data_IF_840421380577
#
_entry.id   IF_840421380577
#
_cell.length_a   1.000
_cell.length_b   1.000
_cell.length_c   1.000
_cell.angle_alpha   90.00
_cell.angle_beta   90.00
_cell.angle_gamma   90.00
#
_symmetry.space_group_name_H-M   'P 1'
#
loop_
_entity.id
_entity.type
_entity.pdbx_description
1 polymer ?
#
# COMPACT_ATOMS: atom_id res chain seq x y z
N UNK A 1 61.39 82.30 -49.92
CA UNK A 1 61.04 80.98 -50.66
C UNK A 1 61.26 80.43 -49.10
N UNK A 2 60.43 79.56 -48.37
CA UNK A 2 60.32 78.92 -47.09
C UNK A 2 59.71 77.98 -47.12
N UNK A 3 59.84 76.38 -46.66
CA UNK A 3 59.73 75.55 -46.65
C UNK A 3 58.49 75.00 -46.17
N UNK A 4 57.37 74.16 -46.08
CA UNK A 4 56.30 73.97 -45.32
C UNK A 4 56.57 72.89 -44.62
N UNK A 5 55.56 73.79 -43.46
CA UNK A 5 55.44 72.84 -42.24
C UNK A 5 55.41 71.44 -41.88
N UNK A 6 55.66 70.76 -40.73
CA UNK A 6 55.40 69.14 -40.66
C UNK A 6 54.44 68.38 -40.21
N UNK A 7 52.88 68.29 -40.69
CA UNK A 7 52.28 67.12 -40.71
C UNK A 7 51.82 66.78 -38.72
N UNK A 8 51.18 67.09 -38.18
CA UNK A 8 50.57 66.51 -36.95
C UNK A 8 50.03 64.86 -36.82
N UNK A 9 50.27 64.31 -36.28
CA UNK A 9 49.83 63.28 -36.17
C UNK A 9 48.63 62.72 -35.18
N UNK A 10 47.19 62.42 -35.61
CA UNK A 10 46.98 62.15 -34.70
C UNK A 10 46.85 61.56 -33.41
N UNK A 11 46.04 61.57 -32.10
CA UNK A 11 46.08 60.28 -31.27
C UNK A 11 45.60 59.15 -31.49
N UNK A 12 46.34 58.12 -30.93
CA UNK A 12 45.78 56.30 -30.87
C UNK A 12 44.63 56.79 -30.25
N UNK A 13 43.92 55.34 -30.73
CA UNK A 13 42.62 54.87 -29.68
C UNK A 13 42.65 54.62 -28.60
N UNK A 14 41.98 54.17 -27.59
CA UNK A 14 41.97 53.30 -26.63
C UNK A 14 42.10 52.05 -26.88
N UNK A 15 43.38 51.79 -26.57
CA UNK A 15 43.47 50.31 -26.02
C UNK A 15 42.36 49.47 -25.13
N UNK A 16 41.72 48.24 -25.63
CA UNK A 16 40.65 47.27 -25.36
C UNK A 16 41.70 46.92 -24.01
N UNK A 17 41.55 47.18 -22.77
CA UNK A 17 41.55 46.17 -21.40
C UNK A 17 41.62 44.70 -21.59
N UNK A 18 42.55 43.78 -22.05
CA UNK A 18 42.11 42.20 -22.07
C UNK A 18 41.56 41.41 -21.06
N UNK A 19 40.51 41.03 -20.64
CA UNK A 19 39.64 40.49 -19.78
C UNK A 19 40.30 39.56 -18.97
N UNK A 20 40.82 38.98 -17.86
CA UNK A 20 41.71 38.33 -16.82
C UNK A 20 41.53 36.78 -17.62
N UNK A 21 42.17 36.61 -18.13
CA UNK A 21 42.37 35.09 -18.42
C UNK A 21 42.99 33.86 -17.59
N UNK A 22 42.16 33.46 -16.69
CA UNK A 22 42.39 31.98 -16.09
C UNK A 22 43.44 31.14 -16.62
N UNK A 23 44.34 31.11 -15.46
CA UNK A 23 45.38 29.96 -15.98
C UNK A 23 44.63 28.79 -16.52
N UNK A 24 45.62 27.93 -17.29
CA UNK A 24 44.95 26.56 -17.65
C UNK A 24 44.73 25.39 -16.75
N UNK A 25 45.86 25.60 -15.25
CA UNK A 25 45.59 24.57 -14.44
C UNK A 25 44.61 24.73 -13.65
N UNK A 26 43.61 26.29 -13.68
CA UNK A 26 42.56 26.56 -12.65
C UNK A 26 41.24 26.36 -13.44
N UNK A 27 41.37 26.14 -14.79
CA UNK A 27 40.32 25.36 -15.48
C UNK A 27 39.89 23.82 -15.62
N UNK A 28 41.47 23.53 -15.34
CA UNK A 28 41.05 22.31 -15.25
C UNK A 28 40.90 21.93 -13.78
N UNK A 29 41.38 22.38 -12.83
CA UNK A 29 40.53 22.36 -11.76
C UNK A 29 38.71 22.27 -11.18
N UNK A 30 38.67 23.45 -11.67
CA UNK A 30 37.14 23.92 -11.73
C UNK A 30 36.44 23.00 -12.46
N UNK A 31 36.81 22.13 -13.82
CA UNK A 31 36.37 21.48 -14.37
C UNK A 31 36.03 20.26 -13.95
N UNK A 32 36.62 19.65 -12.78
CA UNK A 32 37.14 18.52 -11.98
C UNK A 32 36.01 19.00 -10.95
N UNK A 33 36.59 19.90 -10.61
CA UNK A 33 35.33 20.50 -8.88
C UNK A 33 33.91 19.97 -9.53
N UNK A 34 33.60 20.72 -10.94
CA UNK A 34 31.95 20.39 -11.37
C UNK A 34 31.75 19.09 -11.60
N UNK A 35 33.06 18.41 -12.16
CA UNK A 35 32.05 17.06 -12.35
C UNK A 35 32.29 16.05 -10.91
N UNK A 36 32.93 16.30 -9.95
CA UNK A 36 32.76 16.10 -8.84
C UNK A 36 31.32 16.20 -7.89
N UNK A 37 31.05 17.51 -8.27
CA UNK A 37 29.89 18.19 -7.80
C UNK A 37 28.68 17.41 -7.95
N UNK A 38 29.24 17.37 -9.30
CA UNK A 38 27.61 16.84 -10.14
C UNK A 38 27.54 15.15 -9.82
N UNK A 39 28.77 14.15 -9.62
CA UNK A 39 28.67 13.43 -8.95
C UNK A 39 28.48 12.98 -7.97
N UNK A 40 28.41 13.08 -6.84
CA UNK A 40 28.06 13.48 -5.44
C UNK A 40 26.89 13.90 -5.45
N UNK A 41 26.13 14.86 -6.36
CA UNK A 41 24.82 15.62 -6.25
C UNK A 41 24.02 13.94 -6.78
N UNK A 42 24.42 13.29 -7.84
CA UNK A 42 23.50 12.40 -8.65
C UNK A 42 23.51 10.98 -7.44
N UNK A 43 24.94 10.49 -6.98
CA UNK A 43 24.85 10.06 -5.89
C UNK A 43 23.84 9.86 -4.78
N UNK A 44 23.88 11.33 -4.30
CA UNK A 44 22.75 12.17 -2.82
C UNK A 44 21.54 11.43 -3.51
N UNK A 45 20.94 11.66 -4.52
CA UNK A 45 19.85 12.00 -5.45
C UNK A 45 19.36 10.47 -5.68
N UNK A 46 20.28 9.65 -6.11
CA UNK A 46 20.13 7.98 -5.87
C UNK A 46 19.72 7.78 -4.45
N UNK A 47 20.63 7.39 -3.60
CA UNK A 47 20.50 7.38 -2.70
C UNK A 47 19.13 7.44 -1.83
N UNK A 48 18.78 8.82 -1.87
CA UNK A 48 17.71 9.59 -1.44
C UNK A 48 16.18 8.71 -2.00
N UNK A 49 17.03 8.52 -3.66
CA UNK A 49 15.49 7.55 -4.16
C UNK A 49 15.57 6.22 -3.99
N UNK A 50 16.34 5.52 -3.50
CA UNK A 50 16.63 3.86 -3.04
C UNK A 50 15.86 3.99 -1.79
N UNK A 51 16.20 4.86 -0.55
CA UNK A 51 15.27 4.43 0.46
C UNK A 51 13.52 4.38 0.27
N UNK A 52 13.29 5.70 -0.73
CA UNK A 52 11.96 5.18 -0.91
C UNK A 52 11.53 4.02 -1.49
N UNK A 53 12.66 2.97 -1.87
CA UNK A 53 11.41 1.93 -2.48
C UNK A 53 12.02 0.54 -2.16
N UNK A 54 13.03 0.71 -1.00
CA UNK A 54 13.44 -0.46 -0.09
C UNK A 54 11.80 -0.14 1.28
N UNK A 55 11.64 0.91 1.50
CA UNK A 55 10.66 0.65 2.53
C UNK A 55 9.05 0.17 1.85
N UNK A 56 8.87 0.95 0.85
CA UNK A 56 7.86 0.02 0.05
C UNK A 56 8.00 -1.18 -0.39
N UNK A 57 8.83 -1.67 -0.65
CA UNK A 57 8.80 -3.28 -0.76
C UNK A 57 8.92 -4.00 0.84
N UNK A 58 9.21 -3.65 1.65
CA UNK A 58 9.13 -4.14 3.16
C UNK A 58 7.45 -3.77 3.51
N UNK A 59 6.76 -2.74 3.54
CA UNK A 59 5.35 -2.54 3.50
C UNK A 59 4.07 -3.92 2.70
N UNK A 60 5.20 -4.29 1.18
CA UNK A 60 4.95 -5.02 0.38
C UNK A 60 4.64 -6.61 1.29
N UNK A 61 5.88 -6.84 1.20
CA UNK A 61 6.17 -8.37 1.62
C UNK A 61 5.77 -8.72 2.84
N UNK A 62 5.69 -7.83 3.80
CA UNK A 62 5.18 -7.45 5.52
C UNK A 62 4.01 -7.29 5.87
N UNK A 63 3.74 -6.18 5.44
CA UNK A 63 2.63 -5.71 5.26
C UNK A 63 1.35 -6.15 4.38
N UNK A 64 1.04 -6.05 3.15
CA UNK A 64 -0.33 -6.22 2.05
C UNK A 64 -0.39 -7.41 1.96
N UNK A 65 0.88 -8.40 1.96
CA UNK A 65 0.48 -9.47 1.31
C UNK A 65 0.42 -10.62 2.27
N UNK A 66 0.93 -10.82 4.05
CA UNK A 66 0.13 -11.30 4.64
C UNK A 66 -1.48 -11.06 4.91
N UNK A 67 -1.70 -9.78 4.72
CA UNK A 67 -3.03 -8.52 5.09
C UNK A 67 -3.86 -9.42 4.08
N UNK A 68 -3.30 -9.82 2.73
CA UNK A 68 -4.17 -10.35 1.84
C UNK A 68 -4.84 -11.48 1.84
N UNK A 69 -3.78 -12.29 2.19
CA UNK A 69 -4.02 -14.19 2.68
C UNK A 69 -4.54 -13.70 3.67
N UNK A 70 -4.83 -13.28 4.62
CA UNK A 70 -5.77 -13.36 6.04
C UNK A 70 -7.59 -12.86 5.14
N UNK A 71 -7.46 -11.80 4.93
CA UNK A 71 -8.62 -11.17 4.50
C UNK A 71 -9.11 -11.91 3.39
N UNK A 72 -8.75 -12.36 2.62
CA UNK A 72 -8.96 -13.39 1.61
C UNK A 72 -9.57 -14.65 2.43
N UNK A 73 -9.07 -15.31 3.43
CA UNK A 73 -9.47 -16.49 4.22
C UNK A 73 -10.32 -16.26 4.55
N UNK A 74 -10.58 -15.25 5.48
CA UNK A 74 -12.04 -14.61 5.77
C UNK A 74 -13.34 -14.76 4.97
N UNK A 75 -12.80 -14.07 4.22
CA UNK A 75 -14.21 -14.15 2.89
C UNK A 75 -14.48 -15.20 2.46
N UNK A 76 -13.32 -16.45 2.22
CA UNK A 76 -13.43 -17.72 1.99
C UNK A 76 -14.58 -18.21 2.66
N UNK A 77 -14.37 -18.16 3.52
CA UNK A 77 -15.01 -18.72 4.84
C UNK A 77 -16.36 -18.84 5.40
N UNK A 78 -16.42 -17.09 4.93
CA UNK A 78 -17.87 -16.36 5.44
C UNK A 78 -18.76 -16.88 3.90
N UNK A 79 -18.34 -17.02 2.98
CA UNK A 79 -19.46 -17.54 1.70
C UNK A 79 -19.28 -18.88 2.18
N UNK A 80 -18.95 -19.88 2.77
CA UNK A 80 -19.40 -21.43 2.93
C UNK A 80 -20.52 -21.16 4.12
N UNK A 81 -20.05 -19.94 5.36
CA UNK A 81 -21.38 -19.91 6.23
C UNK A 81 -22.19 -19.25 5.77
N UNK A 82 -22.52 -18.29 4.85
CA UNK A 82 -23.84 -18.27 4.24
C UNK A 82 -24.69 -19.38 3.97
N UNK A 83 -23.95 -19.50 2.99
CA UNK A 83 -24.42 -21.23 2.28
C UNK A 83 -25.20 -22.32 3.13
N UNK A 84 -24.43 -22.29 4.37
CA UNK A 84 -24.85 -23.45 5.41
C UNK A 84 -25.99 -22.46 6.24
N UNK A 85 -26.13 -21.21 6.60
CA UNK A 85 -26.98 -20.43 7.35
C UNK A 85 -28.26 -20.33 6.90
N UNK A 86 -28.27 -20.60 5.19
CA UNK A 86 -29.71 -20.59 4.15
C UNK A 86 -30.46 -21.96 4.40
N UNK A 87 -29.56 -22.90 4.85
CA UNK A 87 -30.03 -24.08 4.93
C UNK A 87 -30.77 -24.95 6.38
N UNK A 88 -29.99 -24.25 7.08
CA UNK A 88 -30.21 -24.54 8.50
C UNK A 88 -31.51 -24.62 9.29
N UNK A 89 -32.53 -24.29 8.49
CA UNK A 89 -34.55 -24.28 8.56
C UNK A 89 -34.62 -25.48 8.08
N UNK A 90 -34.09 -25.97 6.59
CA UNK A 90 -34.52 -26.83 6.39
C UNK A 90 -34.12 -28.22 6.20
N UNK A 91 -32.90 -28.43 7.14
CA UNK A 91 -32.27 -29.55 7.61
C UNK A 91 -33.17 -30.18 9.02
N UNK A 92 -33.39 -31.54 8.49
CA UNK A 92 -34.03 -32.55 9.25
C UNK A 92 -33.20 -32.59 10.89
N UNK A 93 -31.59 -32.78 10.42
CA UNK A 93 -31.05 -33.08 11.49
C UNK A 93 -30.56 -31.56 11.98
N UNK A 94 -30.19 -31.26 13.08
CA UNK A 94 -30.13 -29.90 13.73
C UNK A 94 -28.92 -29.89 14.22
N UNK A 95 -28.45 -31.77 14.73
CA UNK A 95 -27.23 -31.87 15.59
C UNK A 95 -25.70 -31.74 14.92
N UNK A 96 -25.30 -32.04 13.51
CA UNK A 96 -24.70 -31.73 12.55
C UNK A 96 -25.10 -30.17 12.38
N UNK A 97 -25.89 -29.57 11.88
CA UNK A 97 -25.41 -27.71 11.77
C UNK A 97 -25.51 -27.13 13.19
N UNK A 98 -25.51 -27.71 14.17
CA UNK A 98 -25.17 -26.76 15.61
C UNK A 98 -23.79 -27.07 16.19
N UNK A 99 -23.18 -28.53 15.31
CA UNK A 99 -21.78 -28.61 15.78
C UNK A 99 -20.78 -27.84 14.46
N UNK A 100 -21.23 -27.56 13.43
CA UNK A 100 -20.25 -27.03 12.42
C UNK A 100 -20.45 -25.34 13.33
N UNK A 101 -22.04 -24.62 13.36
CA UNK A 101 -21.83 -23.63 13.82
C UNK A 101 -21.10 -23.44 14.85
N UNK A 102 -20.98 -24.06 16.38
CA UNK A 102 -20.19 -23.80 17.00
C UNK A 102 -18.60 -23.86 17.04
N UNK A 103 -18.00 -24.99 15.91
CA UNK A 103 -16.72 -24.83 15.90
C UNK A 103 -16.37 -23.14 14.91
N UNK A 104 -17.43 -22.89 13.99
CA UNK A 104 -17.44 -21.51 13.04
C UNK A 104 -17.38 -20.21 14.20
N UNK A 105 -18.07 -20.32 15.35
CA UNK A 105 -18.13 -19.09 16.32
C UNK A 105 -16.59 -19.40 16.91
N UNK A 106 -15.68 -20.15 17.34
CA UNK A 106 -14.69 -20.62 18.00
C UNK A 106 -13.52 -20.09 16.65
N UNK A 107 -13.62 -20.12 15.63
CA UNK A 107 -12.47 -20.18 14.31
C UNK A 107 -12.66 -18.55 13.93
N UNK A 108 -13.60 -17.78 13.95
CA UNK A 108 -14.31 -16.52 12.99
C UNK A 108 -13.63 -15.67 14.13
N UNK A 109 -13.61 -15.16 15.35
CA UNK A 109 -12.99 -14.20 16.02
C UNK A 109 -11.53 -14.60 15.96
N UNK A 110 -10.96 -15.64 16.05
CA UNK A 110 -9.52 -15.67 16.14
C UNK A 110 -8.85 -15.24 14.21
N UNK A 111 -9.80 -15.65 13.31
CA UNK A 111 -9.00 -15.43 12.53
C UNK A 111 -9.44 -13.89 11.92
N UNK A 112 -10.11 -12.90 12.84
CA UNK A 112 -10.36 -11.78 12.85
C UNK A 112 -9.75 -10.87 13.44
N UNK A 113 -9.06 -11.60 14.85
CA UNK A 113 -7.94 -10.77 15.65
C UNK A 113 -6.87 -10.90 14.87
N UNK A 114 -6.31 -12.11 13.72
CA UNK A 114 -5.45 -12.18 13.15
C UNK A 114 -5.24 -10.99 12.04
N UNK A 115 -6.07 -10.72 11.26
CA UNK A 115 -6.63 -10.22 10.25
C UNK A 115 -6.28 -8.36 10.84
N UNK A 116 -6.80 -8.37 11.89
CA UNK A 116 -6.50 -6.63 12.99
C UNK A 116 -5.15 -6.83 13.32
N UNK A 117 -4.32 -8.03 13.80
CA UNK A 117 -2.99 -7.86 14.08
C UNK A 117 -2.07 -7.74 12.93
N UNK A 118 -2.11 -8.13 11.91
CA UNK A 118 -1.84 -7.93 10.51
C UNK A 118 -1.93 -6.25 10.17
N UNK A 119 -2.96 -5.69 9.91
CA UNK A 119 -2.95 -4.38 9.90
C UNK A 119 -2.21 -3.49 10.90
N UNK A 120 -2.18 -3.80 11.92
CA UNK A 120 -0.78 -3.44 13.11
C UNK A 120 -0.03 -3.63 12.68
N UNK A 121 0.12 -4.98 12.08
CA UNK A 121 2.00 -4.86 11.86
C UNK A 121 2.27 -4.12 10.74
N UNK A 122 1.40 -3.93 10.24
CA UNK A 122 1.31 -2.99 8.74
C UNK A 122 1.67 -1.33 8.76
N UNK A 123 0.99 -1.32 10.04
CA UNK A 123 0.56 0.12 10.00
C UNK A 123 2.21 1.07 10.84
N UNK A 124 2.88 -0.18 11.61
CA UNK A 124 4.33 0.40 12.43
C UNK A 124 5.48 0.38 11.34
N UNK A 125 5.03 0.00 10.30
CA UNK A 125 5.88 -0.01 8.83
C UNK A 125 6.46 1.18 8.59
N UNK A 126 6.15 2.25 8.88
CA UNK A 126 6.36 3.72 8.68
C UNK A 126 5.44 3.94 7.23
N UNK A 127 4.31 3.50 7.52
CA UNK A 127 3.78 3.37 5.91
C UNK A 127 3.70 5.00 5.53
N UNK A 128 3.46 5.50 3.81
CA UNK A 128 3.47 6.39 3.24
C UNK A 128 1.87 6.87 3.93
N UNK A 129 0.99 8.47 3.58
CA UNK A 129 0.30 8.80 4.31
C UNK A 129 -1.31 8.36 3.80
N UNK A 130 -0.80 7.72 1.95
CA UNK A 130 -2.16 7.09 1.94
C UNK A 130 -2.11 6.10 2.15
N UNK A 131 -1.22 5.11 2.59
CA UNK A 131 -1.07 3.66 3.18
C UNK A 131 -1.90 3.51 4.20
N UNK A 132 -1.38 4.83 5.15
CA UNK A 132 -1.84 4.73 6.05
C UNK A 132 -3.64 5.12 6.20
N UNK A 133 -3.97 6.04 5.17
CA UNK A 133 -5.18 5.94 4.93
C UNK A 133 -6.24 4.69 5.01
N UNK A 134 -5.52 3.59 3.91
CA UNK A 134 -6.13 2.66 3.40
C UNK A 134 -6.10 1.77 4.61
N UNK A 135 -5.08 1.61 5.61
CA UNK A 135 -4.71 0.86 6.72
C UNK A 135 -6.32 1.05 7.58
N UNK A 136 -6.28 2.37 7.87
CA UNK A 136 -7.00 2.80 8.85
C UNK A 136 -9.08 1.92 8.14
N UNK A 137 -8.84 2.32 7.49
CA UNK A 137 -9.75 2.36 6.33
C UNK A 137 -10.15 0.62 6.30
N UNK A 138 -9.13 -0.30 6.39
CA UNK A 138 -9.13 -1.91 6.63
C UNK A 138 -9.99 -1.98 7.89
N UNK A 139 -8.95 -1.53 8.84
CA UNK A 139 -9.19 -1.49 10.28
C UNK A 139 -10.96 -1.33 10.72
N UNK A 140 -10.85 -0.01 10.04
CA UNK A 140 -12.22 0.25 10.54
C UNK A 140 -13.64 -1.36 10.00
N UNK A 141 -13.04 -1.70 8.53
CA UNK A 141 -14.01 -2.44 8.19
C UNK A 141 -14.30 -4.13 9.07
N UNK A 142 -12.82 -4.11 9.48
CA UNK A 142 -12.67 -5.30 10.33
C UNK A 142 -13.05 -5.51 11.63
N UNK A 143 -13.04 -4.30 12.47
CA UNK A 143 -13.74 -4.03 13.92
C UNK A 143 -14.91 -4.10 13.30
N UNK A 144 -16.18 -3.49 12.55
CA UNK A 144 -17.26 -3.58 12.66
C UNK A 144 -17.52 -5.03 12.43
N UNK A 145 -16.58 -5.94 11.70
CA UNK A 145 -16.99 -7.56 11.88
C UNK A 145 -17.04 -8.18 13.00
N UNK A 146 -15.60 -7.67 13.73
CA UNK A 146 -15.90 -8.25 15.08
C UNK A 146 -16.78 -7.60 15.83
N UNK A 147 -17.23 -6.45 15.71
CA UNK A 147 -18.44 -6.02 16.56
C UNK A 147 -19.62 -7.08 16.36
N UNK A 148 -20.13 -7.23 15.39
CA UNK A 148 -21.26 -8.23 14.74
C UNK A 148 -21.16 -9.72 15.01
N UNK A 149 -19.91 -10.74 15.01
CA UNK A 149 -19.16 -11.54 15.66
C UNK A 149 -19.36 -11.73 16.72
N UNK A 150 -19.04 -10.85 17.81
CA UNK A 150 -19.56 -10.44 18.90
C UNK A 150 -21.24 -10.31 19.49
N UNK A 151 -21.59 -9.88 18.75
CA UNK A 151 -23.28 -9.15 19.08
C UNK A 151 -23.62 -10.18 19.21
N UNK A 152 -23.58 -11.01 17.64
CA UNK A 152 -24.51 -12.60 17.59
C UNK A 152 -24.49 -13.71 18.08
N UNK A 153 -23.46 -13.80 19.03
CA UNK A 153 -22.97 -14.84 19.99
C UNK A 153 -24.58 -15.39 20.90
N UNK A 154 -25.33 -14.06 21.19
CA UNK A 154 -26.45 -14.10 21.88
C UNK A 154 -27.97 -14.95 20.98
N UNK A 155 -27.42 -14.15 20.01
CA UNK A 155 -28.61 -14.40 19.00
C UNK A 155 -28.53 -15.89 18.18
N UNK A 156 -27.76 -16.64 18.13
CA UNK A 156 -27.05 -18.14 17.88
C UNK A 156 -27.84 -18.67 18.89
N UNK A 157 -27.87 -18.53 20.31
CA UNK A 157 -28.29 -19.08 21.40
C UNK A 157 -29.66 -19.04 21.61
N UNK A 158 -30.38 -17.75 20.94
CA UNK A 158 -31.57 -18.06 20.80
C UNK A 158 -32.08 -18.53 19.99
N UNK A 159 -31.31 -18.61 19.00
CA UNK A 159 -31.85 -19.51 17.86
C UNK A 159 -32.05 -21.12 18.20
N UNK A 160 -30.99 -21.75 18.99
CA UNK A 160 -30.86 -23.32 18.84
C UNK A 160 -32.17 -23.36 20.34
N UNK A 161 -32.26 -21.92 20.98
CA UNK A 161 -33.33 -22.72 22.08
C UNK A 161 -34.92 -22.70 21.74
N UNK A 162 -35.25 -21.78 20.28
CA UNK A 162 -36.16 -21.60 19.96
C UNK A 162 -36.62 -22.90 18.99
N UNK A 163 -35.60 -23.58 18.17
CA UNK A 163 -35.64 -24.91 17.69
C UNK A 163 -35.82 -25.88 18.45
N UNK A 164 -35.31 -25.98 19.96
CA UNK A 164 -35.10 -27.69 20.85
C UNK A 164 -36.66 -26.94 21.34
N UNK A 165 -36.98 -25.99 21.59
CA UNK A 165 -38.50 -25.60 21.71
C UNK A 165 -39.83 -25.81 21.18
N UNK A 166 -39.12 -26.03 19.79
CA UNK A 166 -40.70 -25.79 18.32
C UNK A 166 -40.80 -24.94 17.85
N UNK A 167 -40.24 -23.75 18.71
CA UNK A 167 -41.11 -22.38 17.96
C UNK A 167 -40.31 -21.84 16.25
N UNK A 168 -40.82 -22.73 15.69
CA UNK A 168 -39.94 -22.73 14.14
C UNK A 168 -40.34 -21.17 13.83
N UNK A 169 -41.44 -20.66 14.13
CA UNK A 169 -41.82 -19.55 13.95
C UNK A 169 -40.78 -18.01 14.49
N UNK A 170 -40.24 -18.60 15.70
CA UNK A 170 -39.22 -17.41 16.20
C UNK A 170 -38.11 -18.17 15.73
N UNK A 171 -37.51 -19.43 15.63
CA UNK A 171 -36.52 -19.95 14.83
C UNK A 171 -35.93 -18.91 13.54
N UNK A 172 -37.37 -18.56 12.86
CA UNK A 172 -37.06 -18.14 11.29
C UNK A 172 -36.87 -16.49 11.50
N UNK A 173 -37.72 -15.97 12.85
CA UNK A 173 -37.44 -14.29 12.79
C UNK A 173 -35.57 -14.17 13.07
N UNK A 174 -35.11 -14.94 13.77
CA UNK A 174 -33.61 -15.04 14.51
C UNK A 174 -32.67 -15.27 13.32
N UNK A 175 -32.95 -16.66 12.30
CA UNK A 175 -31.76 -16.67 11.45
C UNK A 175 -32.62 -15.11 10.16
N UNK A 176 -33.65 -14.67 10.26
CA UNK A 176 -33.83 -13.40 9.15
C UNK A 176 -32.87 -12.58 9.69
N UNK A 177 -32.64 -12.23 10.98
CA UNK A 177 -31.75 -11.12 11.37
C UNK A 177 -30.25 -12.03 10.90
N UNK A 178 -30.16 -12.57 11.55
CA UNK A 178 -28.66 -13.36 11.20
C UNK A 178 -27.97 -13.48 9.84
N UNK A 179 -29.48 -13.76 8.68
CA UNK A 179 -28.70 -13.71 7.32
C UNK A 179 -28.50 -12.21 7.34
N UNK A 180 -29.40 -10.92 7.49
CA UNK A 180 -29.19 -9.73 7.39
C UNK A 180 -27.27 -9.38 7.73
N UNK A 181 -27.04 -9.47 8.99
CA UNK A 181 -25.60 -9.55 9.56
C UNK A 181 -24.95 -10.08 8.96
N UNK A 182 -25.19 -11.49 8.38
CA UNK A 182 -24.21 -11.85 7.61
C UNK A 182 -23.79 -11.18 6.31
N UNK A 183 -24.53 -10.78 5.81
CA UNK A 183 -24.56 -10.06 3.92
C UNK A 183 -23.75 -8.81 4.35
N UNK A 184 -24.02 -7.53 5.37
CA UNK A 184 -23.07 -6.93 6.17
C UNK A 184 -21.91 -7.26 6.28
N UNK A 185 -21.72 -8.35 6.60
CA UNK A 185 -20.10 -8.88 6.90
C UNK A 185 -18.89 -9.21 5.73
N UNK A 186 -19.89 -9.63 5.11
CA UNK A 186 -20.03 -10.32 3.05
C UNK A 186 -19.40 -8.65 2.69
N UNK A 187 -20.18 -8.22 2.76
CA UNK A 187 -19.67 -6.95 2.24
C UNK A 187 -18.52 -6.31 2.65
N UNK A 188 -18.30 -5.80 4.04
CA UNK A 188 -17.08 -5.81 4.80
C UNK A 188 -16.23 -5.80 4.60
N UNK A 189 -16.02 -7.52 4.67
CA UNK A 189 -15.10 -8.12 3.90
C UNK A 189 -14.14 -8.24 2.46
N UNK A 190 -15.22 -7.94 1.70
CA UNK A 190 -15.10 -7.43 -0.18
C UNK A 190 -14.54 -6.42 0.56
N UNK A 191 -15.15 -4.72 0.94
CA UNK A 191 -14.31 -3.80 0.67
C UNK A 191 -13.22 -3.44 1.36
N UNK A 192 -12.41 -4.01 2.54
CA UNK A 192 -11.35 -4.64 2.75
C UNK A 192 -10.66 -5.16 1.72
N UNK A 193 -11.08 -6.23 1.15
CA UNK A 193 -10.08 -7.00 0.41
C UNK A 193 -10.11 -6.20 -1.15
N UNK A 194 -10.91 -5.32 -1.25
CA UNK A 194 -10.93 -4.54 -2.47
C UNK A 194 -9.11 -3.47 -2.35
N UNK A 195 -10.04 -3.14 -0.82
CA UNK A 195 -8.67 -1.92 -0.50
C UNK A 195 -7.52 -2.71 -0.66
N UNK A 196 -7.30 -3.54 -0.09
CA UNK A 196 -5.75 -4.36 0.07
C UNK A 196 -5.44 -4.71 -1.32
N UNK A 197 -6.19 -4.79 -2.61
CA UNK A 197 -5.70 -5.08 -3.73
C UNK A 197 -5.65 -4.12 -4.74
N UNK A 198 -6.28 -2.89 -4.48
CA UNK A 198 -6.18 -1.82 -5.10
C UNK A 198 -4.78 -1.31 -4.53
N UNK A 199 -4.15 -1.03 -3.24
CA UNK A 199 -3.05 -0.69 -2.80
C UNK A 199 -1.88 -1.72 -3.38
N UNK A 200 -2.39 -3.06 -3.62
CA UNK A 200 -1.18 -4.11 -4.00
C UNK A 200 -0.68 -3.88 -5.88
N UNK A 201 -1.85 -3.32 -6.64
CA UNK A 201 -2.18 -3.30 -7.76
C UNK A 201 -1.33 -2.03 -7.69
N UNK A 202 -1.35 -1.16 -7.27
CA UNK A 202 -0.76 0.44 -7.12
C UNK A 202 1.47 0.11 -6.60
N UNK A 203 1.70 -1.20 -6.26
CA UNK A 203 3.04 -1.67 -5.85
C UNK A 203 3.51 -2.25 -7.50
N UNK A 204 2.37 -3.01 -8.02
CA UNK A 204 2.93 -3.71 -8.91
C UNK A 204 3.30 -2.75 -10.49
N UNK A 205 2.41 -1.95 -10.60
CA UNK A 205 2.85 -0.98 -11.65
C UNK A 205 3.85 -0.52 -11.54
N UNK A 206 4.72 -0.09 -9.96
CA UNK A 206 6.48 -0.17 -9.81
C UNK A 206 7.33 -0.89 -9.78
N UNK A 207 6.65 -1.91 -9.35
CA UNK A 207 7.98 -3.56 -10.21
C UNK A 207 7.66 -3.67 -11.75
N UNK A 208 6.51 -3.01 -12.26
CA UNK A 208 6.73 -3.35 -13.92
C UNK A 208 7.69 -2.44 -14.41
N UNK A 209 7.64 -1.23 -13.75
CA UNK A 209 8.98 -0.12 -14.10
C UNK A 209 10.36 -0.41 -14.03
N UNK A 210 11.04 -2.20 -13.21
CA UNK A 210 12.10 -2.30 -13.06
C UNK A 210 12.91 -3.04 -13.52
N UNK A 211 12.14 -4.05 -15.01
CA UNK A 211 12.54 -3.95 -16.44
C UNK A 211 12.96 -3.38 -17.41
N UNK A 212 12.71 -1.79 -17.10
CA UNK A 212 13.66 -1.33 -18.35
C UNK A 212 14.66 -0.52 -17.90
N UNK A 213 14.69 -0.64 -16.73
CA UNK A 213 16.30 0.96 -15.99
C UNK A 213 18.06 0.24 -16.01
N UNK A 214 17.17 -1.22 -15.88
CA UNK A 214 19.09 -1.66 -16.07
C UNK A 214 19.48 -1.79 -17.50
N UNK A 215 19.17 -1.30 -18.86
CA UNK A 215 19.57 -0.72 -19.93
C UNK A 215 19.72 0.57 -20.01
N UNK A 216 19.39 1.51 -19.59
CA UNK A 216 19.91 3.12 -19.50
C UNK A 216 21.32 3.10 -18.83
N UNK A 217 21.56 2.56 -17.77
CA UNK A 217 22.72 3.14 -17.04
C UNK A 217 23.91 2.13 -17.75
N UNK A 218 23.64 1.10 -18.71
CA UNK A 218 25.07 0.85 -19.46
C UNK A 218 25.57 1.92 -20.46
N UNK A 219 24.11 2.73 -21.30
CA UNK A 219 24.42 3.48 -22.23
C UNK A 219 24.99 4.82 -22.06
N UNK A 220 24.45 5.08 -20.19
CA UNK A 220 25.40 6.63 -19.87
C UNK A 220 26.89 6.39 -19.71
N UNK A 221 27.35 4.88 -19.39
CA UNK A 221 28.63 4.86 -18.81
C UNK A 221 29.56 4.52 -20.36
N UNK A 222 28.47 4.40 -21.17
CA UNK A 222 29.45 4.10 -22.62
C UNK A 222 29.62 5.28 -23.31
N UNK A 223 29.31 6.58 -23.04
CA UNK A 223 29.31 8.01 -23.82
C UNK A 223 29.97 8.29 -23.41
N UNK A 224 31.00 8.41 -21.73
CA UNK A 224 31.84 9.10 -21.26
C UNK A 224 32.96 9.06 -21.62
#
# INVERSE_FOLDING_TARGET
>A
MSPPAPKVPAPPSPVSSPAPRLSIPTRIFLGFALALGAFVAVLILSVAQHQRTSESLELMERGYIPLAITVGEAQANQALFATLLDRVLEEQDSSATRHWLDTVRRVRPATMKRALHDVHSASVLHPAQEDVVALERIRAELRTVEDIYSANEDQYDAFFRAIDRGEGGEASKIVGLLKREEREIQERLRNARDTVQERLATFSTVVASREQRSTVLLIALTVL
#
